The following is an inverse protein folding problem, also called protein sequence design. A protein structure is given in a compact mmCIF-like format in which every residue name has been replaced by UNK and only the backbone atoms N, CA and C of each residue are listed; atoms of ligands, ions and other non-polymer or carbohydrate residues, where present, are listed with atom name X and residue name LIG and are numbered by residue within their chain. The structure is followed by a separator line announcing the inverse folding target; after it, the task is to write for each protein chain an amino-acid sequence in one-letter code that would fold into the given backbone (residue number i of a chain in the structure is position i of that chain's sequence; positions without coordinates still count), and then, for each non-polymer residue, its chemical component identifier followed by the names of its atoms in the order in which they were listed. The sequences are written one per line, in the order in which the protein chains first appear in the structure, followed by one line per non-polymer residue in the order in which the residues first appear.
data_IF_492552475099
#
_entry.id   IF_492552475099
#
_cell.length_a   1.000
_cell.length_b   1.000
_cell.length_c   1.000
_cell.angle_alpha   90.00
_cell.angle_beta   90.00
_cell.angle_gamma   90.00
#
_symmetry.space_group_name_H-M   'P 1'
#
loop_
_entity.id
_entity.type
_entity.pdbx_description
1 polymer ?
#
# COMPACT_ATOMS: atom_id res chain seq x y z
N UNK A 1 0.02 -17.87 5.94
CA UNK A 1 0.56 -17.72 6.74
C UNK A 1 0.24 -16.51 7.92
N UNK A 2 -0.71 -17.14 9.02
CA UNK A 2 -1.78 -16.59 10.06
C UNK A 2 -1.29 -15.55 10.50
N UNK A 3 -2.25 -14.49 11.11
CA UNK A 3 -1.85 -13.35 12.20
C UNK A 3 -1.35 -13.74 13.18
N UNK A 4 0.00 -13.26 13.06
CA UNK A 4 0.32 -13.27 14.56
C UNK A 4 -0.11 -12.21 15.34
N UNK A 5 -0.28 -11.40 16.40
CA UNK A 5 -0.60 -10.53 17.68
C UNK A 5 -1.76 -10.26 17.99
N UNK A 6 -2.87 -11.16 17.55
CA UNK A 6 -3.82 -10.74 18.05
C UNK A 6 -4.17 -11.37 19.66
N UNK A 7 -4.17 -10.30 20.73
CA UNK A 7 -4.40 -10.93 22.39
C UNK A 7 -5.91 -11.31 22.03
N UNK A 8 -6.33 -12.43 22.59
CA UNK A 8 -7.74 -12.85 22.74
C UNK A 8 -8.10 -11.56 23.34
N UNK A 9 -9.13 -10.91 23.04
CA UNK A 9 -10.09 -10.02 23.72
C UNK A 9 -10.83 -10.89 23.85
N UNK A 10 -11.60 -10.82 25.28
CA UNK A 10 -12.99 -11.56 26.12
C UNK A 10 -13.64 -10.64 25.11
N UNK A 11 -15.18 -11.60 25.44
CA UNK A 11 -16.15 -11.73 23.96
C UNK A 11 -16.92 -10.09 24.28
N UNK A 12 -16.63 -9.69 23.53
CA UNK A 12 -16.96 -7.36 23.38
C UNK A 12 -16.31 -6.48 23.13
N UNK A 13 -14.82 -6.93 23.02
CA UNK A 13 -13.72 -5.70 22.65
C UNK A 13 -13.35 -6.17 21.01
N UNK A 14 -13.71 -4.99 20.01
CA UNK A 14 -13.27 -5.16 18.98
C UNK A 14 -12.11 -4.97 18.77
N UNK A 15 -11.15 -5.74 17.59
CA UNK A 15 -9.86 -6.02 17.29
C UNK A 15 -9.41 -4.08 17.03
N UNK A 16 -9.08 -3.98 17.60
CA UNK A 16 -8.20 -2.54 17.25
C UNK A 16 -7.13 -3.11 15.79
N UNK A 17 -7.72 -2.76 14.70
CA UNK A 17 -6.79 -2.94 13.52
C UNK A 17 -5.80 -1.92 13.38
N UNK A 18 -4.41 -2.08 12.80
CA UNK A 18 -3.68 -1.32 12.39
C UNK A 18 -3.65 -1.35 10.91
N UNK A 19 -3.96 -0.88 9.99
CA UNK A 19 -3.68 -0.60 8.58
C UNK A 19 -2.36 0.35 7.88
N UNK A 20 -1.84 -0.13 6.76
CA UNK A 20 -0.84 0.78 6.11
C UNK A 20 -1.14 0.21 4.84
N UNK A 21 -1.38 1.14 3.97
CA UNK A 21 -1.59 1.30 2.47
C UNK A 21 -0.13 0.92 2.48
N UNK A 22 -0.23 0.18 0.57
CA UNK A 22 1.13 0.75 -0.08
C UNK A 22 2.29 -0.20 1.10
N UNK A 23 2.06 -1.22 1.54
CA UNK A 23 3.13 -1.55 2.61
C UNK A 23 4.17 -1.86 1.90
N UNK A 24 4.11 -2.35 0.55
CA UNK A 24 5.26 -2.76 -0.12
C UNK A 24 5.08 -1.38 -1.58
N UNK A 25 6.37 -1.57 -1.58
CA UNK A 25 6.56 -0.45 -2.91
C UNK A 25 7.82 -0.63 -3.36
N UNK A 26 8.07 -0.13 -4.65
CA UNK A 26 9.01 0.17 -5.28
C UNK A 26 9.70 1.41 -5.81
N UNK A 27 11.16 1.58 -6.36
CA UNK A 27 11.46 2.26 -7.08
C UNK A 27 12.78 2.08 -7.70
N UNK A 28 12.38 2.62 -9.12
CA UNK A 28 13.93 2.73 -10.39
C UNK A 28 14.98 2.63 -9.68
N UNK A 29 16.03 1.86 -10.16
CA UNK A 29 17.10 2.57 -10.13
C UNK A 29 18.53 2.30 -11.33
N UNK A 30 19.20 2.99 -11.22
CA UNK A 30 20.15 2.92 -12.63
C UNK A 30 21.20 1.73 -12.43
N UNK A 31 22.49 1.41 -12.93
CA UNK A 31 23.11 0.13 -12.78
C UNK A 31 24.49 0.51 -11.50
N UNK A 32 24.45 1.45 -10.86
CA UNK A 32 24.68 2.56 -9.86
C UNK A 32 24.14 2.11 -8.44
N UNK A 33 23.01 1.70 -8.72
CA UNK A 33 22.23 1.37 -7.22
C UNK A 33 21.47 3.28 -7.34
N UNK A 34 22.04 4.12 -7.69
CA UNK A 34 21.14 5.16 -7.86
C UNK A 34 19.22 5.55 -8.01
N UNK A 35 18.45 6.01 -7.39
CA UNK A 35 17.15 5.83 -7.55
C UNK A 35 16.81 7.16 -8.48
N UNK A 36 16.67 6.66 -10.20
CA UNK A 36 16.13 7.58 -10.94
C UNK A 36 14.46 7.68 -11.19
N UNK A 37 13.89 7.24 -10.71
CA UNK A 37 12.67 6.91 -10.55
C UNK A 37 11.89 6.56 -9.58
N UNK A 38 10.37 6.55 -9.63
CA UNK A 38 9.38 6.28 -8.00
C UNK A 38 9.59 6.77 -6.66
N UNK A 39 10.37 8.28 -6.73
CA UNK A 39 9.84 8.90 -5.72
C UNK A 39 9.29 10.29 -5.65
N UNK A 40 8.40 10.77 -4.84
CA UNK A 40 8.62 10.27 -3.46
C UNK A 40 7.20 9.31 -3.33
N UNK A 41 7.22 8.31 -2.52
CA UNK A 41 6.19 7.41 -2.03
C UNK A 41 5.97 7.40 -1.18
N UNK A 42 4.23 7.31 -0.87
CA UNK A 42 3.73 7.61 0.12
C UNK A 42 2.75 6.16 0.68
N UNK A 43 2.85 6.36 1.46
CA UNK A 43 2.09 5.13 2.78
C UNK A 43 1.07 5.96 3.53
N UNK A 44 -0.23 5.39 3.50
CA UNK A 44 -1.11 6.16 4.93
C UNK A 44 -1.40 5.11 5.85
N UNK A 45 -1.08 5.09 7.18
CA UNK A 45 -1.02 4.38 8.22
C UNK A 45 -2.40 5.04 8.97
N UNK A 46 -3.28 4.15 9.36
CA UNK A 46 -4.67 4.25 10.24
C UNK A 46 -4.87 3.22 11.08
N UNK A 47 -5.68 3.57 12.30
CA UNK A 47 -5.97 2.68 13.25
C UNK A 47 -7.55 2.62 13.09
N UNK A 48 -8.30 1.24 13.49
CA UNK A 48 -9.47 1.49 13.46
C UNK A 48 -10.28 0.16 14.76
N UNK A 49 -10.98 0.77 15.20
CA UNK A 49 -11.97 -0.07 15.49
C UNK A 49 -13.41 -0.23 15.21
N UNK A 50 -13.54 -1.27 14.57
CA UNK A 50 -14.60 -2.01 14.16
C UNK A 50 -14.74 -1.25 12.53
N UNK A 51 -15.75 -0.12 12.22
CA UNK A 51 -15.26 0.88 10.88
C UNK A 51 -15.38 2.11 11.60
N UNK A 52 -14.71 2.56 13.02
CA UNK A 52 -14.40 4.36 13.19
C UNK A 52 -12.91 3.68 13.19
N UNK A 53 -12.48 5.15 11.96
CA UNK A 53 -11.22 5.18 12.40
C UNK A 53 -10.82 5.94 13.52
N UNK A 54 -9.46 5.90 14.63
CA UNK A 54 -9.41 6.24 15.57
C UNK A 54 -8.26 7.17 15.39
N UNK A 55 -8.49 8.80 15.79
CA UNK A 55 -7.31 9.74 16.11
C UNK A 55 -5.45 8.95 16.80
N UNK A 56 -4.74 9.01 15.91
CA UNK A 56 -3.06 8.54 15.96
C UNK A 56 -3.37 9.63 16.91
N UNK A 57 -2.22 8.97 18.62
CA UNK A 57 -2.06 9.60 19.37
C UNK A 57 -0.13 9.77 18.68
N UNK A 58 0.73 9.02 18.52
CA UNK A 58 1.32 9.12 17.59
C UNK A 58 1.55 8.37 16.37
N UNK A 59 2.59 9.01 15.63
CA UNK A 59 3.11 8.09 14.67
C UNK A 59 4.75 8.49 14.07
N UNK A 60 5.21 7.71 14.40
CA UNK A 60 7.10 7.97 14.44
C UNK A 60 7.48 6.84 13.16
N UNK A 61 8.64 7.59 12.24
CA UNK A 61 9.21 6.69 11.18
C UNK A 61 10.30 6.34 11.49
N UNK A 62 10.89 5.34 11.44
CA UNK A 62 12.32 5.01 11.46
C UNK A 62 13.09 5.11 10.71
N UNK A 63 13.67 6.08 9.69
CA UNK A 63 14.75 5.07 8.47
C UNK A 63 15.88 4.87 8.78
N UNK A 64 15.56 3.80 8.40
CA UNK A 64 17.87 3.39 7.86
C UNK A 64 18.53 4.58 7.39
N UNK A 65 19.83 4.11 7.40
CA UNK A 65 20.24 4.88 6.91
C UNK A 65 20.81 5.35 5.50
N UNK A 66 20.85 6.34 5.19
CA UNK A 66 20.53 6.66 3.59
C UNK A 66 19.41 6.78 3.24
N UNK A 67 18.32 6.65 4.16
CA UNK A 67 16.36 6.65 3.75
C UNK A 67 16.33 8.70 4.66
N UNK A 68 15.60 8.88 3.49
CA UNK A 68 14.74 10.33 4.08
C UNK A 68 13.48 9.73 4.20
N UNK A 69 12.61 9.58 5.52
CA UNK A 69 11.09 9.99 5.08
C UNK A 69 10.83 10.91 6.38
N UNK A 70 9.28 10.53 6.46
CA UNK A 70 8.90 11.58 7.23
C UNK A 70 7.41 11.21 7.47
N UNK A 71 6.74 11.42 8.76
CA UNK A 71 5.27 10.83 8.67
C UNK A 71 4.35 12.17 9.58
N UNK A 72 3.04 12.36 9.22
CA UNK A 72 2.59 13.09 9.51
C UNK A 72 1.15 12.77 10.37
N UNK A 73 1.33 12.82 11.61
CA UNK A 73 0.18 12.22 12.64
C UNK A 73 -1.31 12.51 12.47
N UNK A 74 -1.17 13.96 11.76
CA UNK A 74 -2.93 14.16 11.65
C UNK A 74 -3.14 13.44 10.16
N UNK A 75 -2.50 13.30 9.60
CA UNK A 75 -3.15 12.88 7.80
C UNK A 75 -3.24 11.17 7.98
N UNK A 76 -2.00 10.54 8.91
CA UNK A 76 -1.89 9.32 8.55
C UNK A 76 -0.64 8.85 7.53
N UNK A 77 -0.33 10.26 6.84
CA UNK A 77 0.68 9.91 5.87
C UNK A 77 2.15 9.82 5.93
N UNK A 78 3.27 8.52 5.64
CA UNK A 78 4.57 8.60 5.57
C UNK A 78 4.52 8.87 4.19
N UNK A 79 5.67 9.65 4.43
CA UNK A 79 6.42 10.24 2.65
C UNK A 79 7.74 10.09 2.26
N UNK A 80 8.41 9.21 1.94
CA UNK A 80 9.82 9.00 1.70
C UNK A 80 10.03 9.36 0.48
N UNK A 81 11.33 10.61 0.55
CA UNK A 81 12.13 11.33 -0.18
C UNK A 81 12.88 11.15 -1.15
N UNK A 82 13.89 10.35 -0.25
CA UNK A 82 15.32 10.41 -0.29
C UNK A 82 15.88 8.39 -0.25
N UNK A 83 16.10 7.82 -1.15
CA UNK A 83 16.97 6.79 -0.57
C UNK A 83 19.00 6.61 -1.26
N UNK A 84 19.47 6.69 -0.42
CA UNK A 84 21.02 6.46 -1.19
C UNK A 84 21.24 5.46 -2.07
N UNK A 85 22.12 5.31 -2.89
CA UNK A 85 22.81 4.37 -3.69
C UNK A 85 22.70 3.31 -2.40
N UNK A 86 23.67 3.29 -1.71
CA UNK A 86 24.39 2.63 -0.74
C UNK A 86 23.38 1.86 0.13
N UNK A 87 22.20 2.04 0.09
CA UNK A 87 21.25 1.61 1.03
C UNK A 87 21.04 0.02 -0.05
N UNK A 88 20.66 -1.00 0.71
CA UNK A 88 20.28 -2.58 0.65
C UNK A 88 18.84 -2.33 -0.70
N UNK A 89 19.12 -3.66 -1.62
CA UNK A 89 17.86 -3.63 -2.69
C UNK A 89 16.50 -3.87 -1.85
N UNK A 90 16.32 -4.33 -1.07
CA UNK A 90 14.96 -4.49 0.05
C UNK A 90 14.97 -3.51 1.62
N UNK A 91 14.43 -2.42 1.47
CA UNK A 91 14.53 -1.49 2.66
C UNK A 91 13.61 -2.11 3.40
N UNK A 92 13.72 -1.63 4.46
CA UNK A 92 12.51 -1.98 5.58
C UNK A 92 12.52 -0.53 6.37
N UNK A 93 11.93 0.39 6.32
CA UNK A 93 11.15 1.45 7.21
C UNK A 93 10.22 0.82 8.53
N UNK A 94 10.53 0.65 9.73
CA UNK A 94 9.65 0.27 10.82
C UNK A 94 8.81 1.77 11.12
N UNK A 95 8.03 1.19 11.45
CA UNK A 95 6.61 2.43 11.90
C UNK A 95 6.12 2.09 12.64
N UNK A 96 6.37 3.27 13.70
CA UNK A 96 5.46 2.94 15.02
C UNK A 96 3.82 3.87 14.86
N UNK A 97 3.29 3.42 15.70
CA UNK A 97 2.05 4.31 15.65
C UNK A 97 1.32 4.07 16.93
N UNK A 98 0.33 4.90 17.78
CA UNK A 98 -0.30 4.89 18.80
C UNK A 98 -1.93 5.69 18.32
N UNK A 99 -2.93 4.57 19.46
CA UNK A 99 -4.17 5.60 19.65
C UNK A 99 -4.46 5.25 21.07
N UNK A 100 -5.72 6.19 21.53
CA UNK A 100 -6.22 5.80 22.40
C UNK A 100 -8.01 5.41 22.52
N UNK A 101 -8.05 4.79 23.05
CA UNK A 101 -9.77 4.19 22.93
C UNK A 101 -10.11 3.39 24.29
N UNK A 102 -10.93 3.97 24.79
CA UNK A 102 -11.43 3.44 26.06
C UNK A 102 -10.28 3.91 26.97
N UNK A 103 -10.37 4.64 27.15
CA UNK A 103 -8.81 5.58 28.47
C UNK A 103 -7.95 4.97 28.38
N UNK A 104 -7.42 3.45 27.39
CA UNK A 104 -6.01 2.64 27.25
C UNK A 104 -5.28 3.05 25.55
N UNK A 105 -4.06 3.31 26.14
CA UNK A 105 -3.02 3.31 25.04
C UNK A 105 -2.65 1.98 24.44
N UNK A 106 -2.62 2.13 23.13
CA UNK A 106 -2.46 1.10 21.99
C UNK A 106 -1.59 1.02 21.99
N UNK A 107 -0.83 0.69 21.17
CA UNK A 107 1.12 0.71 20.71
C UNK A 107 0.77 -0.46 19.66
N UNK A 108 1.14 0.08 18.20
CA UNK A 108 1.24 -1.20 16.92
C UNK A 108 2.53 -0.38 16.37
N UNK A 109 3.50 -1.73 15.94
CA UNK A 109 4.54 -1.27 15.49
C UNK A 109 4.15 -2.06 13.75
N UNK A 110 3.97 -1.60 12.45
CA UNK A 110 4.28 -2.05 10.99
C UNK A 110 5.53 -1.85 10.29
N UNK A 111 5.57 -2.27 9.15
CA UNK A 111 6.77 -1.75 8.03
C UNK A 111 6.62 -1.73 7.07
N UNK A 112 6.94 -0.31 6.55
CA UNK A 112 7.14 0.27 5.23
C UNK A 112 8.11 -0.86 4.41
N UNK A 113 7.83 -1.69 3.68
CA UNK A 113 8.93 -2.41 2.89
C UNK A 113 9.45 -1.87 1.19
N UNK A 114 10.45 -1.64 0.56
CA UNK A 114 10.95 -0.68 -0.62
C UNK A 114 11.68 -1.36 -0.99
N UNK A 115 11.26 -1.60 -2.71
CA UNK A 115 12.30 -2.44 -3.64
C UNK A 115 13.25 -1.78 -4.17
N UNK A 116 14.50 -1.83 -4.56
CA UNK A 116 15.40 -1.33 -5.22
C UNK A 116 15.13 -2.25 -7.00
N UNK A 117 14.71 -1.83 -8.13
CA UNK A 117 14.40 -1.96 -9.60
C UNK A 117 16.24 -2.22 -10.35
N UNK A 118 16.42 -2.75 -10.32
CA UNK A 118 18.27 -2.95 -11.24
C UNK A 118 17.32 -2.47 -12.97
N UNK A 119 17.99 -2.11 -13.46
CA UNK A 119 17.91 -1.96 -14.82
C UNK A 119 18.51 -3.29 -15.64
N UNK A 120 17.64 -3.58 -17.01
CA UNK A 120 17.72 -4.70 -17.56
C UNK A 120 19.37 -4.74 -18.35
N UNK A 121 19.67 -5.76 -18.82
CA UNK A 121 20.87 -6.23 -19.13
C UNK A 121 21.60 -4.94 -20.43
N UNK A 122 21.05 -4.46 -20.64
CA UNK A 122 21.37 -3.49 -21.95
C UNK A 122 21.57 -1.84 -21.38
N UNK A 123 21.49 -1.38 -19.83
CA UNK A 123 21.60 -0.07 -19.25
C UNK A 123 20.06 0.43 -20.27
N UNK A 124 18.90 0.02 -20.34
CA UNK A 124 17.80 1.20 -20.53
C UNK A 124 17.06 0.90 -19.13
N UNK A 125 16.01 2.04 -19.21
CA UNK A 125 15.31 2.48 -17.84
C UNK A 125 14.43 1.40 -17.49
N UNK A 126 14.78 0.93 -15.87
CA UNK A 126 13.17 0.23 -15.50
C UNK A 126 11.95 0.52 -15.64
N UNK A 127 11.27 -0.34 -16.54
CA UNK A 127 9.55 -0.03 -16.24
C UNK A 127 9.50 0.24 -14.76
N UNK A 128 8.71 0.81 -14.44
CA UNK A 128 7.90 0.36 -13.14
C UNK A 128 6.44 0.70 -13.10
N UNK A 129 5.50 -0.30 -13.20
CA UNK A 129 4.26 -0.25 -12.98
C UNK A 129 3.55 -0.60 -11.88
N UNK A 130 2.41 0.43 -11.04
CA UNK A 130 2.49 0.58 -9.81
C UNK A 130 0.77 0.99 -10.26
N UNK A 131 0.05 -0.32 -9.40
CA UNK A 131 -1.45 -0.06 -9.29
C UNK A 131 -2.02 0.81 -8.29
N UNK A 132 -3.00 1.27 -9.10
CA UNK A 132 -3.71 2.71 -7.89
C UNK A 132 -5.15 2.03 -7.44
N UNK A 133 -5.23 1.69 -6.36
CA UNK A 133 -6.63 1.73 -5.96
C UNK A 133 -7.21 2.81 -5.58
N UNK A 134 -8.46 2.85 -6.21
CA UNK A 134 -9.04 4.67 -5.55
C UNK A 134 -9.23 4.73 -3.83
N UNK A 135 -9.43 3.62 -3.17
CA UNK A 135 -9.65 3.65 -1.74
C UNK A 135 -8.43 2.35 -1.51
N UNK A 136 -7.43 2.57 -0.03
CA UNK A 136 -7.18 2.08 0.45
C UNK A 136 -7.21 0.90 1.34
N UNK A 137 -8.56 1.11 2.02
CA UNK A 137 -9.42 0.09 2.43
C UNK A 137 -10.99 0.21 2.27
N UNK A 138 -11.91 -0.84 2.25
CA UNK A 138 -13.29 -0.77 2.35
C UNK A 138 -13.40 -1.09 4.26
N UNK A 139 -14.45 -0.56 4.46
CA UNK A 139 -14.99 -0.96 5.94
C UNK A 139 -16.69 -1.10 5.92
N UNK A 140 -16.99 -2.19 6.47
CA UNK A 140 -17.82 -2.89 6.44
C UNK A 140 -18.89 -2.74 7.72
N UNK A 141 -20.05 -1.88 8.09
CA UNK A 141 -20.63 -2.37 9.25
C UNK A 141 -21.11 -3.33 9.64
N UNK A 142 -22.17 -3.42 11.26
CA UNK A 142 -22.48 -4.73 11.32
C UNK A 142 -23.37 -4.71 10.99
N UNK A 143 -24.47 -4.17 9.94
CA UNK A 143 -25.45 -4.63 8.93
C UNK A 143 -25.05 -4.70 7.70
N UNK A 144 -23.58 -5.36 7.64
CA UNK A 144 -23.15 -5.41 5.73
C UNK A 144 -23.18 -4.59 5.30
N UNK A 145 -22.96 -3.22 5.32
CA UNK A 145 -22.96 -2.17 4.25
C UNK A 145 -22.03 -1.36 4.59
N UNK A 146 -21.05 -1.18 3.19
CA UNK A 146 -19.61 -1.03 2.93
C UNK A 146 -19.81 0.74 3.07
N UNK A 147 -18.96 1.35 3.68
CA UNK A 147 -18.24 2.92 3.72
C UNK A 147 -18.96 3.43 2.14
N UNK A 148 -17.48 2.95 1.30
CA UNK A 148 -17.33 2.90 0.18
C UNK A 148 -18.49 2.08 -1.28
N UNK A 149 -19.12 2.89 -2.30
CA UNK A 149 -20.10 2.22 -3.22
C UNK A 149 -19.51 1.57 -3.87
N UNK A 150 -18.55 1.99 -4.93
CA UNK A 150 -17.40 1.49 -5.98
C UNK A 150 -16.23 2.06 -5.91
N UNK A 151 -15.65 1.28 -5.97
CA UNK A 151 -13.94 1.71 -6.21
C UNK A 151 -13.88 1.12 -7.61
N UNK A 152 -12.36 1.69 -7.71
CA UNK A 152 -11.54 1.87 -9.16
C UNK A 152 -10.25 0.89 -9.05
N UNK A 153 -8.95 1.00 -9.99
CA UNK A 153 -7.79 0.78 -9.74
C UNK A 153 -7.12 1.62 -11.11
N UNK A 154 -6.49 2.41 -10.72
CA UNK A 154 -5.06 3.06 -12.11
C UNK A 154 -4.14 2.51 -12.53
N UNK A 155 -3.51 2.85 -13.22
CA UNK A 155 -2.16 1.64 -13.32
C UNK A 155 -0.85 3.85 -13.62
N UNK A 156 -0.21 3.84 -13.04
CA UNK A 156 1.25 4.58 -13.30
C UNK A 156 2.07 3.97 -13.92
N UNK A 157 2.61 4.24 -14.41
CA UNK A 157 4.11 4.00 -15.57
C UNK A 157 4.94 4.52 -15.24
N UNK A 158 6.18 4.27 -14.85
CA UNK A 158 7.43 5.04 -14.44
C UNK A 158 8.53 4.49 -15.12
N UNK A 159 9.32 5.45 -15.70
CA UNK A 159 10.54 4.52 -16.78
C UNK A 159 11.55 6.26 -16.38
N UNK A 160 12.85 5.77 -15.74
CA UNK A 160 13.07 6.65 -15.33
C UNK A 160 12.64 7.91 -14.56
N UNK A 161 13.25 9.27 -14.62
CA UNK A 161 12.49 10.43 -13.92
C UNK A 161 11.05 10.12 -14.80
N UNK A 162 10.03 9.88 -15.79
CA UNK A 162 8.50 10.07 -16.40
C UNK A 162 8.47 9.40 -15.60
N UNK A 163 6.94 9.65 -15.01
CA UNK A 163 6.28 9.21 -14.04
C UNK A 163 4.47 9.86 -14.71
N UNK A 164 3.58 8.62 -15.22
CA UNK A 164 2.45 9.02 -16.20
C UNK A 164 1.74 8.09 -15.98
N UNK A 165 0.42 8.37 -15.76
CA UNK A 165 -0.99 7.55 -15.40
C UNK A 165 -1.33 7.17 -17.05
N UNK A 166 -1.95 5.70 -17.35
CA UNK A 166 -1.90 5.27 -17.94
C UNK A 166 -3.64 5.13 -18.01
N UNK A 167 -3.99 5.34 -19.22
CA UNK A 167 -5.35 5.60 -19.99
C UNK A 167 -5.49 3.85 -20.42
N UNK A 168 -4.38 3.16 -21.07
CA UNK A 168 -4.50 1.61 -21.24
C UNK A 168 -3.88 1.09 -20.96
N UNK A 169 -4.11 -0.25 -20.82
CA UNK A 169 -2.97 -1.13 -21.09
C UNK A 169 -1.96 -1.72 -21.58
N UNK A 170 -0.61 -2.30 -20.57
CA UNK A 170 0.14 -2.15 -21.24
C UNK A 170 0.51 -3.20 -22.49
N UNK A 171 0.89 -3.14 -23.62
CA UNK A 171 1.01 -3.89 -24.34
C UNK A 171 1.57 -5.36 -24.04
N UNK A 172 1.51 -6.61 -23.80
CA UNK A 172 1.84 -7.87 -23.52
C UNK A 172 1.65 -8.21 -21.89
N UNK A 173 0.50 -7.30 -21.14
CA UNK A 173 -0.12 -7.18 -20.04
C UNK A 173 -1.66 -7.36 -19.99
N UNK A 174 -2.00 -8.47 -18.87
CA UNK A 174 -3.60 -8.49 -18.50
C UNK A 174 -3.72 -7.95 -17.63
N UNK A 175 -4.46 -7.36 -17.19
CA UNK A 175 -5.21 -6.58 -15.91
C UNK A 175 -6.58 -7.37 -15.07
N UNK A 176 -6.43 -7.59 -13.89
CA UNK A 176 -7.58 -8.37 -13.60
C UNK A 176 -7.44 -8.34 -12.56
N UNK A 177 -8.71 -8.95 -11.70
CA UNK A 177 -8.83 -8.73 -10.25
C UNK A 177 -9.68 -9.64 -9.82
N UNK A 178 -9.47 -10.60 -8.73
CA UNK A 178 -10.32 -10.80 -7.60
C UNK A 178 -11.15 -10.93 -6.60
N UNK A 179 -11.98 -11.01 -6.31
CA UNK A 179 -13.05 -10.83 -4.89
C UNK A 179 -13.39 -12.12 -4.32
N UNK A 180 -12.07 -12.18 -2.99
CA UNK A 180 -12.80 -13.20 -1.84
C UNK A 180 -12.71 -14.79 -2.62
N UNK A 181 -11.46 -14.56 -3.52
CA UNK A 181 -10.76 -15.66 -3.61
C UNK A 181 -11.62 -16.38 -4.95
N UNK A 182 -12.67 -15.89 -5.69
CA UNK A 182 -13.45 -16.54 -6.23
C UNK A 182 -12.25 -15.76 -7.59
N UNK A 183 -13.15 -16.72 -9.05
CA UNK A 183 -12.17 -16.67 -10.19
C UNK A 183 -11.64 -14.96 -10.60
N UNK A 184 -10.48 -15.19 -11.38
CA UNK A 184 -9.90 -13.68 -11.52
C UNK A 184 -10.81 -13.44 -12.52
N UNK A 185 -10.95 -12.40 -13.25
CA UNK A 185 -11.86 -11.30 -13.64
C UNK A 185 -10.64 -10.70 -14.49
N UNK A 186 -11.33 -9.95 -16.21
CA UNK A 186 -10.40 -8.91 -16.67
C UNK A 186 -10.84 -7.64 -15.83
N UNK A 187 -10.28 -6.69 -15.98
CA UNK A 187 -10.29 -5.08 -15.45
C UNK A 187 -9.87 -4.41 -16.47
N UNK A 188 -10.91 -3.56 -17.09
CA UNK A 188 -11.06 -2.28 -17.53
C UNK A 188 -10.12 -1.28 -16.32
N UNK A 189 -8.56 -0.23 -16.77
CA UNK A 189 -8.23 0.40 -16.14
C UNK A 189 -9.49 1.77 -15.70
N UNK A 190 -9.74 1.74 -14.43
CA UNK A 190 -10.81 2.44 -14.09
C UNK A 190 -12.18 2.84 -13.81
N UNK A 191 -12.56 1.10 -14.46
CA UNK A 191 -13.57 0.45 -14.28
C UNK A 191 -14.35 0.63 -13.05
N UNK A 192 -15.64 0.86 -12.41
CA UNK A 192 -16.42 0.96 -11.27
C UNK A 192 -16.21 -0.78 -10.69
N UNK A 193 -15.94 -0.75 -9.73
CA UNK A 193 -16.25 -2.59 -9.02
C UNK A 193 -17.30 -2.39 -7.75
N UNK A 194 -18.43 -2.88 -7.82
CA UNK A 194 -19.78 -2.30 -6.60
C UNK A 194 -18.94 -3.39 -5.34
N UNK A 195 -18.48 -2.59 -4.15
CA UNK A 195 -17.92 -3.03 -2.92
C UNK A 195 -18.87 -4.48 -2.15
N UNK A 196 -20.21 -3.97 -2.60
CA UNK A 196 -21.22 -5.19 -2.01
C UNK A 196 -21.63 -6.37 -2.09
N UNK A 197 -20.16 -6.71 -3.09
CA UNK A 197 -20.05 -8.10 -3.48
C UNK A 197 -18.79 -8.36 -2.47
N UNK A 198 -17.73 -7.86 -1.94
CA UNK A 198 -17.05 -8.07 -1.36
C UNK A 198 -17.07 -8.16 0.56
N UNK A 199 -16.68 -9.56 0.65
CA UNK A 199 -17.01 -9.97 2.12
C UNK A 199 -15.39 -10.09 2.74
N UNK A 200 -14.71 -10.09 1.94
CA UNK A 200 -12.88 -10.48 2.69
C UNK A 200 -12.21 -9.60 2.38
N UNK A 201 -11.56 -9.61 0.81
CA UNK A 201 -10.67 -8.96 0.31
C UNK A 201 -10.80 -8.57 -1.63
N UNK A 202 -10.35 -7.92 -1.88
CA UNK A 202 -10.61 -7.35 -3.45
C UNK A 202 -8.92 -7.47 -3.70
N UNK A 203 -8.29 -8.12 -4.98
CA UNK A 203 -7.00 -7.62 -5.19
C UNK A 203 -6.92 -7.25 -6.78
N UNK A 204 -6.21 -6.84 -6.84
CA UNK A 204 -5.79 -6.01 -8.59
C UNK A 204 -4.26 -6.38 -8.80
N UNK A 205 -4.19 -7.34 -9.74
CA UNK A 205 -2.91 -7.74 -10.79
C UNK A 205 -2.72 -7.33 -11.88
N UNK A 206 -1.75 -6.75 -11.85
CA UNK A 206 -0.89 -7.09 -13.31
C UNK A 206 -0.17 -7.92 -13.88
N UNK A 207 -0.43 -8.90 -14.70
CA UNK A 207 0.29 -9.82 -14.77
C UNK A 207 0.85 -9.28 -16.96
N UNK A 208 2.31 -10.03 -16.82
CA UNK A 208 2.60 -10.23 -18.11
C UNK A 208 1.94 -11.64 -18.95
N UNK A 209 1.33 -11.28 -19.83
CA UNK A 209 0.32 -12.00 -20.41
C UNK A 209 1.21 -13.03 -21.24
N UNK A 210 2.09 -13.92 -21.04
CA UNK A 210 2.86 -14.84 -21.81
C UNK A 210 1.95 -16.45 -21.68
#
# INVERSE_FOLDING_TARGET
MWAKYGKDGLDGLGSIVLDLDNEIQSVATDSLGNVVGGLPLNATLSMYYGTVQLNLSSLTVRPPEGVVATADRQSGIITVTSIANTTDTTIRIPIDASTVYNNELMERTTYLTINKIKPGADGEDAILYSLMPSVDAIHVDKKGVSDVVFITCGIKKTQGANTVELSQLPNGYAFKYVIDEELAENYTIDQNISTSSIKKKIIFMLTNGG
#
